data_IF_005777911758
#
_entry.id   IF_005777911758
#
_cell.length_a   1.000
_cell.length_b   1.000
_cell.length_c   1.000
_cell.angle_alpha   90.00
_cell.angle_beta   90.00
_cell.angle_gamma   90.00
#
_symmetry.space_group_name_H-M   'P 1'
#
loop_
_entity.id
_entity.type
_entity.pdbx_description
1 polymer ?
#
# COMPACT_ATOMS: atom_id res chain seq x y z
N UNK A 1 -20.74 -16.15 16.72
CA UNK A 1 -20.46 -16.36 15.81
C UNK A 1 -20.84 -14.98 14.98
N UNK A 2 -21.85 -14.68 14.78
CA UNK A 2 -22.30 -14.33 13.73
C UNK A 2 -22.18 -12.83 13.81
N UNK A 3 -22.55 -12.52 15.24
CA UNK A 3 -21.80 -11.06 15.65
C UNK A 3 -20.55 -10.68 15.57
N UNK A 4 -19.25 -11.80 15.96
CA UNK A 4 -17.86 -11.35 15.97
C UNK A 4 -17.88 -11.10 14.21
N UNK A 5 -18.72 -12.01 13.49
CA UNK A 5 -18.22 -11.51 11.90
C UNK A 5 -18.66 -10.07 11.65
N UNK A 6 -20.06 -9.88 12.00
CA UNK A 6 -20.37 -8.51 12.03
C UNK A 6 -19.55 -7.28 12.46
N UNK A 7 -19.31 -7.62 13.48
CA UNK A 7 -17.87 -6.92 14.20
C UNK A 7 -16.82 -6.27 13.43
N UNK A 8 -16.12 -7.47 13.22
CA UNK A 8 -14.91 -7.95 12.29
C UNK A 8 -15.54 -6.80 11.11
N UNK A 9 -16.52 -7.20 10.35
CA UNK A 9 -16.79 -6.48 9.44
C UNK A 9 -17.24 -4.95 9.35
N UNK A 10 -17.76 -4.65 10.29
CA UNK A 10 -17.61 -2.94 10.90
C UNK A 10 -16.24 -2.89 10.56
N UNK A 11 -15.12 -2.95 11.52
CA UNK A 11 -13.94 -2.92 11.62
C UNK A 11 -13.45 -2.34 10.53
N UNK A 12 -13.57 -3.39 9.06
CA UNK A 12 -12.84 -3.68 8.17
C UNK A 12 -13.77 -2.85 7.11
N UNK A 13 -14.97 -2.42 6.60
CA UNK A 13 -15.65 -1.53 6.83
C UNK A 13 -15.14 -0.12 6.52
N UNK A 14 -15.31 0.09 8.25
CA UNK A 14 -14.46 1.53 8.64
C UNK A 14 -12.92 1.71 8.13
N UNK A 15 -12.00 0.58 8.08
CA UNK A 15 -10.63 0.60 7.46
C UNK A 15 -10.94 1.30 6.10
N UNK A 16 -11.58 0.55 5.17
CA UNK A 16 -12.08 0.55 3.85
C UNK A 16 -12.33 2.14 3.22
N UNK A 17 -13.46 2.32 4.04
CA UNK A 17 -13.95 4.28 4.32
C UNK A 17 -12.99 5.07 4.27
N UNK A 18 -12.24 4.91 5.63
CA UNK A 18 -11.23 5.66 6.24
C UNK A 18 -10.03 5.76 4.80
N UNK A 19 -9.32 4.92 4.44
CA UNK A 19 -8.64 4.75 3.65
C UNK A 19 -8.89 5.42 2.49
N UNK A 20 -9.91 4.88 2.25
CA UNK A 20 -10.60 5.62 0.71
C UNK A 20 -10.42 6.67 0.89
N UNK A 21 -11.11 7.61 1.46
CA UNK A 21 -11.93 8.93 1.69
C UNK A 21 -9.70 9.41 1.90
N UNK A 22 -8.67 8.99 3.05
CA UNK A 22 -7.65 9.44 3.02
C UNK A 22 -7.15 9.62 1.22
N UNK A 23 -6.79 8.56 0.72
CA UNK A 23 -6.51 8.45 -0.57
C UNK A 23 -7.22 9.19 -1.48
N UNK A 24 -8.47 10.03 -1.48
CA UNK A 24 -9.01 11.00 -2.00
C UNK A 24 -8.61 12.27 -1.68
N UNK A 25 -8.09 12.69 -0.20
CA UNK A 25 -7.40 13.69 -0.16
C UNK A 25 -6.11 14.05 -0.50
N UNK A 26 -5.64 12.45 -0.22
CA UNK A 26 -3.84 12.65 -0.87
C UNK A 26 -3.80 12.31 -2.47
N UNK A 27 -4.88 12.28 -3.41
CA UNK A 27 -5.03 12.58 -4.57
C UNK A 27 -5.09 14.04 -5.22
N UNK A 28 -5.19 15.19 -4.47
CA UNK A 28 -4.88 16.28 -5.07
C UNK A 28 -3.48 16.80 -4.76
N UNK A 29 -2.50 16.30 -3.68
CA UNK A 29 -1.39 16.56 -3.72
C UNK A 29 -0.59 15.62 -4.61
N UNK A 30 -0.90 14.60 -4.35
CA UNK A 30 -0.36 13.38 -5.57
C UNK A 30 -0.21 14.04 -6.93
N UNK A 31 -1.19 14.57 -7.27
CA UNK A 31 -1.56 15.08 -8.81
C UNK A 31 -0.24 16.24 -8.44
N UNK A 32 -0.73 17.34 -7.92
CA UNK A 32 0.46 18.27 -7.96
C UNK A 32 2.00 17.90 -7.81
N UNK A 33 2.22 16.74 -7.12
CA UNK A 33 3.81 16.41 -7.55
C UNK A 33 3.87 15.06 -8.31
N UNK A 34 2.86 14.79 -9.32
CA UNK A 34 3.23 14.18 -10.75
C UNK A 34 3.39 15.37 -11.94
N UNK A 35 2.65 16.28 -11.01
CA UNK A 35 3.02 17.77 -12.40
C UNK A 35 4.72 18.34 -12.22
N UNK A 36 5.36 17.60 -11.58
CA UNK A 36 6.86 18.01 -11.46
C UNK A 36 7.63 17.38 -12.56
N UNK A 37 8.83 18.86 -13.31
CA UNK A 37 9.48 18.23 -14.02
C UNK A 37 10.63 17.19 -13.26
N UNK A 38 10.53 15.79 -14.30
CA UNK A 38 11.66 14.63 -14.00
C UNK A 38 12.92 15.29 -14.32
N UNK A 39 13.20 16.54 -14.99
CA UNK A 39 14.41 16.70 -15.69
C UNK A 39 15.20 17.82 -14.93
N UNK A 40 16.30 17.97 -14.52
CA UNK A 40 16.78 19.16 -14.14
C UNK A 40 16.48 19.60 -12.64
N UNK A 41 16.25 19.14 -11.81
CA UNK A 41 15.70 18.75 -10.31
C UNK A 41 16.83 18.17 -9.73
N UNK A 42 17.33 19.10 -8.74
CA UNK A 42 18.45 18.27 -8.02
C UNK A 42 18.10 16.94 -7.06
N UNK A 43 18.53 16.22 -6.79
CA UNK A 43 18.92 14.98 -5.92
C UNK A 43 17.95 15.41 -4.88
N UNK A 44 17.89 16.70 -4.21
CA UNK A 44 17.33 16.75 -2.68
C UNK A 44 15.62 17.15 -2.97
N UNK A 45 15.35 17.66 -4.47
CA UNK A 45 14.44 17.97 -4.49
C UNK A 45 13.35 17.32 -5.20
N UNK A 46 14.09 16.20 -5.32
CA UNK A 46 13.58 14.98 -6.15
C UNK A 46 12.93 14.40 -4.89
N UNK A 47 13.89 14.16 -4.11
CA UNK A 47 13.40 12.95 -2.67
C UNK A 47 12.40 13.64 -1.66
N UNK A 48 12.57 15.25 -1.76
CA UNK A 48 11.34 15.82 -1.29
C UNK A 48 9.73 15.53 -2.01
N UNK A 49 9.81 16.02 -3.28
CA UNK A 49 8.84 16.02 -3.98
C UNK A 49 8.53 14.06 -3.95
N UNK A 50 9.28 13.15 -3.84
CA UNK A 50 8.84 11.71 -3.54
C UNK A 50 8.15 11.49 -2.55
N UNK A 51 9.28 11.92 -1.58
CA UNK A 51 8.42 11.73 0.21
C UNK A 51 7.09 12.14 0.33
N UNK A 52 6.71 13.68 -0.19
CA UNK A 52 5.65 13.63 -0.27
C UNK A 52 4.63 13.41 -0.76
N UNK A 53 5.05 12.81 -2.16
CA UNK A 53 4.00 12.02 -2.89
C UNK A 53 3.74 10.79 -2.26
N UNK A 54 4.39 9.84 -1.99
CA UNK A 54 3.94 9.14 -0.81
C UNK A 54 3.55 8.92 0.52
N UNK A 55 3.96 10.21 1.28
CA UNK A 55 3.06 10.44 2.65
C UNK A 55 1.58 10.77 1.95
N UNK A 56 1.30 11.96 1.22
CA UNK A 56 0.31 12.70 0.81
C UNK A 56 -1.17 11.73 0.52
N UNK A 57 -0.63 10.57 -0.60
CA UNK A 57 -1.44 9.40 -0.92
C UNK A 57 -2.41 8.59 0.17
N UNK A 58 -1.16 8.65 1.75
CA UNK A 58 -1.66 7.48 2.60
C UNK A 58 -2.12 6.00 2.36
N UNK A 59 -1.69 5.66 0.89
CA UNK A 59 -1.69 4.15 0.75
C UNK A 59 -0.25 3.52 0.15
N UNK A 60 0.08 2.76 0.91
CA UNK A 60 1.58 2.28 0.39
C UNK A 60 1.61 1.37 -0.47
N UNK A 61 0.35 0.42 -0.99
CA UNK A 61 0.36 -0.36 -1.73
C UNK A 61 0.04 0.42 -2.85
N UNK A 62 -1.08 1.66 -2.80
CA UNK A 62 -1.52 2.43 -4.26
C UNK A 62 -0.24 2.98 -4.77
N UNK A 63 0.83 3.70 -4.07
CA UNK A 63 2.28 4.10 -4.29
C UNK A 63 3.00 3.03 -4.69
N UNK A 64 3.33 1.96 -4.31
CA UNK A 64 4.27 0.90 -5.14
C UNK A 64 3.61 0.61 -6.20
N UNK A 65 2.46 0.32 -6.16
CA UNK A 65 1.93 0.01 -8.10
C UNK A 65 2.02 1.02 -9.27
N UNK A 66 1.59 2.42 -8.39
CA UNK A 66 1.92 3.58 -9.00
C UNK A 66 3.34 3.84 -9.54
N UNK A 67 4.26 3.49 -8.73
CA UNK A 67 5.95 3.41 -8.87
C UNK A 67 6.31 2.12 -10.28
N UNK A 68 5.51 1.71 -9.75
CA UNK A 68 5.51 -0.08 -11.14
C UNK A 68 5.13 0.49 -12.19
N UNK A 69 4.11 1.01 -12.29
CA UNK A 69 3.35 1.78 -13.53
C UNK A 69 4.22 2.72 -14.37
N UNK A 70 4.72 3.98 -13.31
CA UNK A 70 5.81 5.21 -13.57
C UNK A 70 6.78 4.32 -14.46
N UNK A 71 7.17 3.10 -13.82
CA UNK A 71 8.47 2.45 -14.22
C UNK A 71 8.59 1.51 -15.77
N UNK A 72 7.15 1.10 -15.84
CA UNK A 72 7.27 0.13 -16.62
C UNK A 72 6.47 1.36 -18.47
N UNK A 73 5.92 1.86 -18.04
CA UNK A 73 5.25 3.52 -18.88
C UNK A 73 6.40 4.50 -19.32
N UNK A 74 7.74 4.29 -18.63
CA UNK A 74 8.59 5.34 -18.40
C UNK A 74 7.90 6.72 -18.64
N UNK A 75 7.23 6.99 -17.85
CA UNK A 75 6.18 8.47 -17.82
C UNK A 75 7.39 9.05 -16.76
N UNK A 76 8.13 8.91 -16.07
CA UNK A 76 9.40 9.17 -15.10
C UNK A 76 10.50 8.86 -15.58
N UNK A 77 11.47 9.03 -15.02
CA UNK A 77 12.95 8.52 -14.67
C UNK A 77 13.16 7.31 -13.76
N UNK A 78 14.09 6.23 -14.06
CA UNK A 78 14.31 5.22 -13.54
C UNK A 78 14.32 5.53 -12.00
N UNK A 79 15.17 6.67 -11.72
CA UNK A 79 15.34 7.31 -10.64
C UNK A 79 13.89 7.39 -9.56
N UNK A 80 12.91 8.34 -10.21
CA UNK A 80 11.71 8.39 -9.56
C UNK A 80 10.65 7.94 -9.51
N UNK A 81 11.14 6.60 -9.90
CA UNK A 81 10.30 5.36 -10.17
C UNK A 81 10.96 4.65 -8.97
N UNK A 82 11.96 3.95 -9.05
CA UNK A 82 12.97 3.19 -7.83
C UNK A 82 12.29 3.95 -6.41
N UNK A 83 12.98 5.15 -6.12
CA UNK A 83 12.43 6.07 -5.10
C UNK A 83 10.88 6.32 -4.01
N UNK A 84 9.98 6.12 -5.37
CA UNK A 84 8.72 6.13 -5.13
C UNK A 84 8.23 4.87 -4.42
N UNK A 85 8.86 3.62 -5.17
CA UNK A 85 8.81 2.28 -4.74
C UNK A 85 9.51 1.96 -3.24
N UNK A 86 10.40 2.49 -2.85
CA UNK A 86 11.44 2.82 -1.79
C UNK A 86 10.40 3.42 -0.58
N UNK A 87 10.15 4.69 -1.24
CA UNK A 87 9.15 5.52 -0.11
C UNK A 87 8.07 5.52 -0.01
N UNK A 88 7.21 4.46 -0.90
CA UNK A 88 5.33 4.26 -1.22
C UNK A 88 5.65 3.86 0.52
N UNK A 89 6.61 3.01 1.31
CA UNK A 89 6.40 2.44 2.82
C UNK A 89 5.66 3.61 3.48
N UNK A 90 6.46 4.76 3.52
CA UNK A 90 5.96 6.06 4.51
C UNK A 90 4.62 6.15 4.31
N UNK A 91 3.78 5.69 3.27
CA UNK A 91 2.01 5.83 3.07
C UNK A 91 1.48 5.11 4.38
N UNK A 92 2.36 4.32 5.32
CA UNK A 92 1.23 3.41 6.35
C UNK A 92 1.61 4.33 7.58
N UNK A 93 2.11 5.79 7.09
CA UNK A 93 1.31 6.71 8.33
C UNK A 93 -0.25 6.67 8.89
N UNK A 94 -0.87 6.73 7.50
CA UNK A 94 -2.14 6.59 7.89
C UNK A 94 -2.62 5.35 8.90
N UNK A 95 -2.02 4.17 8.58
CA UNK A 95 -2.45 3.31 9.79
C UNK A 95 -1.92 3.28 10.70
N UNK A 96 -1.15 4.23 10.98
CA UNK A 96 -0.18 4.68 12.89
C UNK A 96 -1.10 5.74 12.89
N UNK A 97 -1.89 6.85 12.69
CA UNK A 97 -2.57 7.32 12.42
C UNK A 97 -3.70 6.44 12.73
N UNK A 98 -4.37 5.64 12.33
CA UNK A 98 -5.76 5.42 12.82
C UNK A 98 -5.91 4.37 14.15
N UNK A 99 -4.45 3.61 14.16
CA UNK A 99 -3.91 2.91 15.14
C UNK A 99 -4.01 3.71 16.25
N UNK A 100 -3.56 4.94 16.64
CA UNK A 100 -3.62 5.96 17.58
C UNK A 100 -5.17 6.69 17.82
N UNK A 101 -5.52 6.95 16.51
CA UNK A 101 -7.28 7.16 16.92
C UNK A 101 -8.49 5.97 18.00
N UNK A 102 -8.09 5.03 16.89
CA UNK A 102 -8.44 3.54 17.45
C UNK A 102 -8.10 3.30 19.37
N UNK A 103 -6.97 3.68 19.72
CA UNK A 103 -6.41 3.82 21.43
C UNK A 103 -7.19 4.61 22.16
N UNK A 104 -7.68 5.69 21.70
CA UNK A 104 -7.46 7.78 22.47
C UNK A 104 -9.17 7.69 22.28
N UNK A 105 -9.90 7.49 21.24
CA UNK A 105 -10.60 8.65 21.25
C UNK A 105 -12.29 7.32 21.03
N UNK A 106 -13.74 8.12 21.66
CA UNK A 106 -14.20 6.97 21.96
C UNK A 106 -15.23 7.60 20.32
N UNK A 107 -15.75 5.60 19.91
CA UNK A 107 -16.33 5.63 18.52
C UNK A 107 -17.39 7.08 18.16
N UNK A 108 -18.26 7.01 19.46
CA UNK A 108 -19.65 8.05 19.12
C UNK A 108 -19.35 9.74 19.11
N UNK A 109 -17.37 10.19 19.36
CA UNK A 109 -17.53 11.21 18.80
C UNK A 109 -17.46 11.39 17.11
N UNK A 110 -17.17 10.69 16.35
CA UNK A 110 -16.94 10.36 15.37
C UNK A 110 -17.89 10.00 14.52
N UNK A 111 -19.02 9.19 14.80
CA UNK A 111 -19.96 8.78 14.32
C UNK A 111 -20.79 9.98 14.17
N UNK A 112 -20.76 10.78 16.23
CA UNK A 112 -21.68 12.08 15.87
C UNK A 112 -21.44 13.01 14.94
N UNK A 113 -20.08 13.54 14.94
CA UNK A 113 -19.66 14.15 13.64
C UNK A 113 -20.06 13.77 12.15
N UNK A 114 -20.26 12.92 11.88
CA UNK A 114 -20.11 12.24 10.47
C UNK A 114 -21.50 12.56 10.37
N UNK A 115 -22.39 11.88 11.64
CA UNK A 115 -24.40 11.85 11.12
C UNK A 115 -24.39 13.38 10.84
N UNK A 116 -24.26 14.39 12.05
CA UNK A 116 -24.42 15.79 12.02
C UNK A 116 -23.97 16.40 10.86
N UNK A 117 -22.93 16.24 10.09
CA UNK A 117 -22.64 16.56 8.77
C UNK A 117 -23.35 15.61 7.66
N UNK A 118 -23.38 14.90 7.61
CA UNK A 118 -24.35 13.96 6.14
C UNK A 118 -25.53 14.70 6.43
N UNK A 119 -26.26 15.04 7.91
CA UNK A 119 -28.03 15.93 7.77
C UNK A 119 -27.68 17.31 7.01
N UNK A 120 -26.39 18.21 7.39
CA UNK A 120 -25.43 19.14 6.64
C UNK A 120 -25.00 19.27 5.26
N UNK A 121 -24.70 17.94 4.44
CA UNK A 121 -24.06 17.88 3.58
C UNK A 121 -24.55 18.40 2.29
N UNK A 122 -26.18 18.53 2.67
CA UNK A 122 -26.96 19.59 1.19
C UNK A 122 -25.86 21.08 0.85
N UNK A 123 -25.37 21.48 2.25
CA UNK A 123 -25.10 22.79 2.07
C UNK A 123 -23.18 22.40 2.09
N UNK A 124 -22.21 21.48 1.88
CA UNK A 124 -20.91 21.69 1.88
C UNK A 124 -20.56 20.67 1.07
N UNK A 125 -20.21 21.21 -0.36
CA UNK A 125 -19.64 19.46 -1.13
C UNK A 125 -18.39 19.34 -0.71
N UNK A 126 -17.93 20.14 -0.51
CA UNK A 126 -15.90 20.21 -0.31
C UNK A 126 -15.35 19.36 0.95
N UNK A 127 -16.51 19.13 2.01
CA UNK A 127 -16.11 18.52 2.85
C UNK A 127 -16.80 17.02 3.28
N UNK A 128 -17.40 16.76 1.75
CA UNK A 128 -17.73 15.15 1.66
C UNK A 128 -16.43 14.11 2.05
N UNK A 129 -15.22 14.31 1.83
CA UNK A 129 -14.05 13.39 1.73
C UNK A 129 -13.63 13.37 3.30
N UNK A 130 -13.94 14.72 4.02
CA UNK A 130 -13.47 14.68 5.60
C UNK A 130 -14.52 13.70 5.89
N UNK A 131 -15.61 14.29 5.95
CA UNK A 131 -16.95 13.00 6.62
C UNK A 131 -16.67 11.68 6.60
N UNK A 132 -16.38 11.24 5.09
CA UNK A 132 -16.25 9.81 4.70
C UNK A 132 -15.08 8.79 5.96
N UNK A 133 -13.88 10.18 6.10
CA UNK A 133 -12.82 9.73 6.74
C UNK A 133 -13.44 9.60 8.11
N UNK A 134 -13.80 10.93 9.03
CA UNK A 134 -14.22 10.79 9.93
C UNK A 134 -15.55 9.82 10.33
N UNK A 135 -16.34 9.47 9.50
CA UNK A 135 -16.92 7.96 9.61
C UNK A 135 -16.40 6.94 9.59
N UNK A 136 -15.58 6.47 8.66
CA UNK A 136 -14.50 5.55 8.36
C UNK A 136 -14.00 4.94 9.84
N UNK A 137 -13.29 6.51 10.29
CA UNK A 137 -12.70 6.49 11.82
C UNK A 137 -13.81 5.42 12.83
N UNK A 138 -15.07 6.67 12.94
CA UNK A 138 -15.89 5.92 13.78
C UNK A 138 -16.24 4.01 13.51
N UNK A 139 -16.52 3.98 12.50
CA UNK A 139 -17.26 2.81 12.24
C UNK A 139 -16.19 1.57 12.21
N UNK A 140 -14.38 2.40 12.29
CA UNK A 140 -13.06 1.48 12.56
C UNK A 140 -13.47 1.75 14.34
N UNK A 141 -12.95 2.20 15.02
CA UNK A 141 -13.13 2.76 16.22
C UNK A 141 -14.61 1.55 17.22
N UNK A 142 -15.70 1.66 16.38
CA UNK A 142 -16.95 0.86 16.79
C UNK A 142 -16.80 -0.25 16.66
N UNK A 143 -16.19 -1.11 15.66
CA UNK A 143 -15.79 -2.55 15.29
C UNK A 143 -14.74 -2.81 16.25
N UNK A 144 -13.71 -2.09 16.66
CA UNK A 144 -12.90 -2.51 17.68
C UNK A 144 -13.37 -2.57 18.58
N UNK A 145 -14.10 -1.44 19.11
CA UNK A 145 -14.68 -1.81 20.50
C UNK A 145 -16.19 -2.87 20.76
N UNK A 146 -16.41 -3.14 20.38
CA UNK A 146 -17.64 -4.26 19.56
C UNK A 146 -16.40 -5.21 19.97
N UNK A 147 -15.35 -5.86 19.05
CA UNK A 147 -14.70 -6.64 19.27
C UNK A 147 -14.09 -7.41 20.73
N UNK A 148 -13.94 -5.93 21.04
CA UNK A 148 -13.17 -6.46 22.52
C UNK A 148 -14.07 -6.76 23.24
N UNK A 149 -15.79 -6.28 23.41
CA UNK A 149 -16.68 -6.59 24.14
C UNK A 149 -16.99 -8.15 23.93
N UNK A 150 -17.07 -8.65 22.54
CA UNK A 150 -17.32 -9.94 22.85
C UNK A 150 -16.40 -10.82 22.55
N UNK A 151 -15.26 -10.24 23.76
CA UNK A 151 -13.71 -11.15 24.04
C UNK A 151 -14.42 -12.62 24.39
N UNK A 152 -15.19 -12.29 25.66
CA UNK A 152 -15.21 -14.06 26.02
C UNK A 152 -16.16 -14.63 25.68
N UNK A 153 -16.87 -14.33 24.89
CA UNK A 153 -17.53 -15.27 23.33
C UNK A 153 -16.26 -15.97 22.70
N UNK A 154 -15.49 -14.94 22.13
CA UNK A 154 -14.55 -15.72 21.66
C UNK A 154 -13.39 -16.48 22.76
N UNK A 155 -13.14 -16.32 23.35
CA UNK A 155 -12.51 -17.15 24.12
C UNK A 155 -13.87 -18.40 25.33
N UNK A 156 -14.60 -18.13 25.01
CA UNK A 156 -15.83 -19.44 25.14
C UNK A 156 -15.89 -20.72 23.80
N UNK A 157 -15.67 -19.93 22.41
CA UNK A 157 -15.92 -20.15 21.57
C UNK A 157 -14.52 -20.82 21.02
N UNK A 158 -13.25 -20.47 21.43
CA UNK A 158 -12.07 -21.62 21.17
C UNK A 158 -11.87 -21.77 22.44
N UNK A 159 -12.61 -21.99 23.15
CA UNK A 159 -12.40 -23.03 24.60
C UNK A 159 -11.10 -23.25 24.45
N UNK A 160 -10.76 -24.86 25.41
CA UNK A 160 -9.50 -25.13 25.32
C UNK A 160 -8.68 -25.84 24.23
N UNK A 161 -9.04 -25.48 22.69
CA UNK A 161 -8.61 -25.36 21.65
C UNK A 161 -6.58 -25.47 21.26
N UNK A 162 -6.61 -26.38 20.60
CA UNK A 162 -5.20 -26.06 20.17
C UNK A 162 -4.92 -24.99 19.48
N UNK A 163 -5.89 -24.37 19.07
CA UNK A 163 -5.80 -22.89 17.83
C UNK A 163 -5.67 -21.69 19.08
N UNK A 164 -6.42 -21.93 20.52
CA UNK A 164 -6.54 -20.81 21.59
C UNK A 164 -4.70 -20.67 22.04
N UNK A 165 -4.66 -22.17 22.07
CA UNK A 165 -3.15 -22.18 22.36
C UNK A 165 -2.21 -21.72 21.36
N UNK A 166 -2.50 -21.86 20.52
CA UNK A 166 -1.67 -21.32 19.15
C UNK A 166 -1.59 -19.82 19.08
N UNK A 167 -2.70 -19.09 19.54
CA UNK A 167 -2.97 -17.81 19.18
C UNK A 167 -2.30 -16.72 20.71
N UNK A 168 -2.46 -17.31 21.86
CA UNK A 168 -1.63 -17.25 22.85
C UNK A 168 -0.79 -17.60 23.52
N UNK A 169 0.09 -18.77 23.19
CA UNK A 169 1.46 -19.63 23.52
C UNK A 169 2.53 -18.82 23.27
N UNK A 170 2.64 -17.68 21.48
CA UNK A 170 3.85 -16.95 21.35
C UNK A 170 5.37 -17.50 21.20
N UNK A 171 4.90 -18.90 21.82
CA UNK A 171 6.28 -19.34 20.50
C UNK A 171 6.70 -19.60 19.69
N UNK A 172 7.64 -20.01 18.96
CA UNK A 172 8.02 -19.82 17.00
C UNK A 172 7.08 -20.31 16.74
N UNK A 173 6.90 -22.04 16.37
CA UNK A 173 6.03 -22.58 16.02
C UNK A 173 4.68 -21.77 15.28
N UNK A 174 4.15 -21.04 16.80
CA UNK A 174 2.91 -20.55 16.74
C UNK A 174 2.96 -19.30 15.71
N UNK A 175 4.19 -18.72 16.24
CA UNK A 175 3.91 -17.15 15.38
C UNK A 175 4.13 -17.72 13.77
N UNK A 176 4.96 -18.41 13.58
CA UNK A 176 5.25 -18.98 12.15
C UNK A 176 3.97 -19.40 11.32
N UNK A 177 2.93 -20.44 12.09
CA UNK A 177 1.67 -20.41 11.70
C UNK A 177 0.87 -18.94 11.22
N UNK A 178 1.09 -17.98 11.96
CA UNK A 178 0.33 -16.72 11.82
C UNK A 178 1.06 -16.00 10.84
N UNK A 179 1.80 -15.74 10.92
CA UNK A 179 2.95 -15.24 9.97
C UNK A 179 2.27 -16.29 8.26
N UNK A 180 2.56 -17.23 8.32
CA UNK A 180 2.24 -17.92 7.48
C UNK A 180 0.38 -17.98 6.91
N UNK A 181 -0.37 -17.64 7.41
CA UNK A 181 -1.68 -17.17 8.14
C UNK A 181 -1.84 -15.77 6.96
N UNK A 182 -1.16 -15.18 7.56
CA UNK A 182 -1.86 -13.37 7.03
C UNK A 182 -0.94 -13.40 5.93
N UNK A 183 0.08 -13.64 5.71
CA UNK A 183 0.45 -13.84 4.47
C UNK A 183 -0.45 -14.73 3.41
N UNK A 184 -0.80 -15.65 3.15
CA UNK A 184 -1.68 -16.64 2.04
C UNK A 184 -2.97 -15.46 2.34
N UNK A 185 -3.42 -14.86 3.34
CA UNK A 185 -4.60 -14.56 3.31
C UNK A 185 -4.42 -12.93 2.32
N UNK A 186 -3.38 -12.06 3.05
CA UNK A 186 -2.98 -10.90 2.22
C UNK A 186 -2.71 -10.88 0.86
N UNK A 187 -2.15 -12.69 0.14
CA UNK A 187 -2.22 -12.76 -0.89
C UNK A 187 -3.38 -12.55 -1.85
N UNK A 188 -4.60 -13.28 -1.37
CA UNK A 188 -5.97 -12.67 -1.82
C UNK A 188 -6.49 -11.56 -1.61
N UNK A 189 -6.58 -10.92 -0.39
CA UNK A 189 -7.43 -9.74 -0.14
C UNK A 189 -6.17 -8.71 -0.53
N UNK A 190 -6.88 -7.74 -1.37
CA UNK A 190 -6.26 -6.38 -1.82
C UNK A 190 -6.73 -5.55 -0.21
N UNK A 191 -6.67 -5.15 0.88
CA UNK A 191 -6.77 -4.90 1.81
C UNK A 191 -5.81 -4.91 2.70
N UNK A 192 -5.49 -3.68 3.07
CA UNK A 192 -3.65 -3.09 3.10
C UNK A 192 -4.16 -2.74 4.70
N UNK A 193 -2.91 -3.00 5.62
CA UNK A 193 -2.85 -2.42 6.93
C UNK A 193 -3.42 -3.71 7.80
N UNK A 194 -4.53 -4.19 7.46
CA UNK A 194 -5.60 -4.88 8.05
C UNK A 194 -4.83 -5.98 9.45
N UNK A 195 -3.83 -6.17 9.14
CA UNK A 195 -3.45 -7.37 10.31
C UNK A 195 -3.05 -6.55 11.39
N UNK A 196 -2.68 -5.14 11.19
CA UNK A 196 -2.20 -3.67 12.81
C UNK A 196 -3.58 -3.68 13.30
N UNK A 197 -4.70 -3.73 12.31
CA UNK A 197 -6.00 -3.43 13.28
C UNK A 197 -6.61 -4.22 13.63
N UNK A 198 -6.43 -6.07 13.18
CA UNK A 198 -7.17 -7.05 13.80
C UNK A 198 -6.12 -7.20 14.44
N UNK A 199 -4.70 -7.20 14.60
CA UNK A 199 -3.59 -7.31 15.74
C UNK A 199 -3.93 -6.36 17.05
N UNK A 200 -3.88 -5.41 16.87
CA UNK A 200 -4.76 -4.47 17.68
C UNK A 200 -6.05 -5.17 19.17
N UNK A 201 -6.77 -5.12 17.97
CA UNK A 201 -7.86 -5.49 18.34
C UNK A 201 -8.12 -7.00 18.94
N UNK A 202 -7.36 -7.90 18.71
CA UNK A 202 -6.74 -9.44 19.39
C UNK A 202 -5.78 -8.79 20.61
N UNK A 203 -4.67 -7.87 21.01
CA UNK A 203 -3.92 -7.73 21.37
C UNK A 203 -4.42 -7.34 22.65
N UNK A 204 -6.05 -6.69 22.47
CA UNK A 204 -6.38 -5.64 23.53
C UNK A 204 -7.75 -6.57 24.07
N UNK A 205 -8.07 -7.61 23.55
CA UNK A 205 -9.08 -8.75 23.96
C UNK A 205 -8.16 -9.70 24.31
N UNK A 206 -6.63 -9.47 24.82
CA UNK A 206 -5.68 -10.51 25.13
C UNK A 206 -6.03 -11.95 24.29
N UNK A 207 -6.27 -12.31 23.18
CA UNK A 207 -6.47 -13.13 22.77
C UNK A 207 -5.48 -13.50 21.57
N UNK A 208 -4.40 -12.91 21.75
CA UNK A 208 -3.17 -12.83 20.88
C UNK A 208 -2.21 -12.00 21.04
N UNK A 209 -1.51 -12.99 21.98
CA UNK A 209 0.54 -12.62 22.23
C UNK A 209 0.60 -11.27 21.35
N UNK A 210 1.26 -10.89 21.66
CA UNK A 210 2.58 -9.37 21.26
C UNK A 210 3.26 -10.14 20.18
N UNK A 211 3.95 -11.21 20.26
CA UNK A 211 4.38 -11.75 19.23
C UNK A 211 3.77 -12.14 18.28
N UNK A 212 2.78 -12.76 17.94
CA UNK A 212 1.63 -13.61 17.09
C UNK A 212 0.83 -11.62 16.78
N UNK A 213 0.84 -11.12 17.09
CA UNK A 213 0.40 -9.65 16.29
C UNK A 213 1.81 -8.54 15.84
N UNK A 214 2.57 -9.24 15.88
CA UNK A 214 3.21 -8.76 15.07
C UNK A 214 3.93 -9.61 13.80
N UNK A 215 3.75 -11.03 13.66
CA UNK A 215 3.92 -11.93 13.05
C UNK A 215 2.87 -12.04 12.00
N UNK A 216 1.73 -11.69 12.45
CA UNK A 216 0.72 -11.33 11.33
C UNK A 216 0.91 -10.06 10.58
N UNK A 217 1.47 -9.05 11.62
CA UNK A 217 1.63 -7.72 10.32
C UNK A 217 3.41 -7.84 9.36
N UNK A 218 3.97 -9.07 10.04
CA UNK A 218 5.17 -9.53 9.30
C UNK A 218 4.71 -10.05 7.78
N UNK A 219 3.85 -11.48 8.36
CA UNK A 219 2.99 -11.97 7.29
C UNK A 219 2.51 -11.11 6.00
N UNK A 220 1.71 -10.31 6.68
CA UNK A 220 0.99 -9.10 5.40
C UNK A 220 1.78 -8.31 4.74
N UNK A 221 2.99 -7.81 5.40
CA UNK A 221 4.23 -7.01 4.66
C UNK A 221 4.74 -7.54 3.73
N UNK A 222 4.86 -8.83 4.67
CA UNK A 222 6.18 -10.19 3.43
C UNK A 222 4.95 -10.29 2.11
N UNK A 223 3.64 -10.56 1.90
CA UNK A 223 2.74 -10.74 0.83
C UNK A 223 2.60 -9.79 -0.18
N UNK A 224 2.66 -8.74 0.48
CA UNK A 224 2.17 -7.03 -0.33
C UNK A 224 3.69 -7.31 -1.14
N UNK A 225 4.94 -7.57 -0.70
CA UNK A 225 5.91 -7.39 -1.30
C UNK A 225 5.78 -8.44 -2.26
N UNK A 226 5.82 -9.74 -2.05
CA UNK A 226 6.12 -10.96 -3.17
C UNK A 226 4.87 -10.58 -4.04
N UNK A 227 3.75 -10.28 -3.69
CA UNK A 227 2.34 -10.29 -4.71
C UNK A 227 3.07 -8.87 -5.88
N UNK A 228 3.68 -8.15 -5.31
CA UNK A 228 3.82 -6.99 -6.35
C UNK A 228 4.87 -7.97 -7.86
N UNK A 229 5.92 -7.98 -6.74
CA UNK A 229 6.72 -9.05 -7.73
C UNK A 229 6.35 -9.87 -8.65
N UNK A 230 5.20 -11.21 -8.02
CA UNK A 230 4.29 -11.83 -8.85
C UNK A 230 3.53 -11.45 -10.15
N UNK A 231 2.91 -9.96 -9.74
CA UNK A 231 2.03 -9.71 -10.65
C UNK A 231 3.00 -8.76 -11.67
N UNK A 232 4.13 -8.17 -11.23
CA UNK A 232 4.85 -7.56 -12.34
C UNK A 232 5.41 -8.34 -12.94
N UNK A 233 5.28 -9.56 -12.97
CA UNK A 233 5.67 -10.37 -14.11
C UNK A 233 4.92 -10.58 -15.46
N UNK A 234 4.22 -9.75 -15.95
CA UNK A 234 3.01 -9.49 -16.83
C UNK A 234 3.79 -7.85 -17.58
N UNK A 235 4.28 -7.20 -16.52
CA UNK A 235 5.35 -6.18 -17.13
C UNK A 235 6.26 -6.51 -17.87
N UNK A 236 7.38 -5.22 -18.22
CA UNK A 236 8.20 -5.24 -19.27
C UNK A 236 9.51 -5.73 -18.28
N UNK A 237 10.82 -6.45 -18.97
CA UNK A 237 11.73 -7.29 -18.29
C UNK A 237 12.22 -6.17 -17.16
N UNK A 238 12.43 -4.94 -17.51
CA UNK A 238 12.72 -4.04 -16.41
C UNK A 238 11.79 -4.03 -15.11
N UNK A 239 11.07 -3.62 -15.27
CA UNK A 239 9.68 -3.84 -14.45
C UNK A 239 10.21 -5.04 -13.42
N UNK A 240 10.29 -6.19 -13.67
CA UNK A 240 10.36 -7.62 -13.81
C UNK A 240 11.36 -7.73 -13.03
N UNK A 241 12.52 -7.41 -13.11
CA UNK A 241 13.23 -7.63 -13.07
C UNK A 241 13.89 -6.85 -11.27
N UNK A 242 13.48 -5.42 -11.07
CA UNK A 242 13.39 -4.28 -10.67
C UNK A 242 12.33 -4.97 -9.36
N UNK A 243 10.84 -5.45 -10.12
CA UNK A 243 10.09 -5.62 -8.59
C UNK A 243 11.01 -7.29 -8.15
N UNK A 244 11.06 -8.21 -8.22
CA UNK A 244 11.78 -9.18 -8.08
C UNK A 244 13.05 -8.89 -6.74
N UNK A 245 13.91 -7.79 -7.37
CA UNK A 245 15.03 -7.10 -6.51
C UNK A 245 14.61 -6.44 -5.40
N UNK A 246 13.54 -6.19 -5.48
CA UNK A 246 12.50 -4.98 -4.48
C UNK A 246 11.90 -6.01 -3.43
N UNK A 247 11.45 -7.36 -4.26
CA UNK A 247 11.29 -7.99 -2.85
C UNK A 247 12.21 -8.85 -2.16
N UNK A 248 13.13 -8.94 -2.48
CA UNK A 248 14.31 -9.96 -1.80
C UNK A 248 14.82 -8.80 -0.95
N UNK A 249 15.08 -7.51 -1.51
CA UNK A 249 15.49 -6.50 -0.44
C UNK A 249 14.45 -6.10 0.62
N UNK A 250 12.87 -5.97 0.43
CA UNK A 250 12.40 -5.61 1.17
C UNK A 250 11.13 -6.79 2.75
N UNK A 251 11.92 -8.05 1.81
CA UNK A 251 11.76 -9.19 2.70
C UNK A 251 13.10 -9.70 3.77
N UNK A 252 14.46 -9.21 3.07
CA UNK A 252 15.38 -9.28 3.93
C UNK A 252 15.01 -7.90 5.53
N UNK A 253 14.84 -6.55 4.88
CA UNK A 253 14.57 -5.91 5.54
C UNK A 253 13.32 -6.15 6.31
N UNK A 254 12.43 -6.81 6.01
CA UNK A 254 10.75 -7.45 6.97
C UNK A 254 12.10 -8.42 7.92
N UNK A 255 12.64 -9.31 7.60
CA UNK A 255 13.14 -10.35 8.32
C UNK A 255 14.36 -9.42 9.58
N UNK A 256 14.92 -8.99 8.97
CA UNK A 256 15.82 -7.91 9.71
C UNK A 256 14.83 -6.82 11.29
N UNK A 257 13.99 -6.34 10.82
CA UNK A 257 13.32 -5.77 11.43
C UNK A 257 12.39 -6.77 12.72
N UNK A 258 12.34 -7.65 11.78
CA UNK A 258 11.07 -8.74 12.90
C UNK A 258 12.64 -9.10 13.91
N UNK A 259 13.65 -9.08 13.76
CA UNK A 259 14.59 -9.61 14.52
C UNK A 259 14.70 -8.16 15.52
N UNK A 260 15.25 -7.16 15.06
CA UNK A 260 15.69 -6.34 15.95
C UNK A 260 14.29 -5.73 16.63
N UNK A 261 12.83 -6.15 16.34
CA UNK A 261 11.79 -6.11 17.42
C UNK A 261 11.81 -7.18 18.63
N UNK A 262 12.39 -8.46 17.89
CA UNK A 262 12.41 -9.29 19.31
C UNK A 262 13.31 -8.67 20.56
N UNK A 263 14.48 -8.29 19.79
CA UNK A 263 15.46 -8.05 21.01
C UNK A 263 14.89 -6.84 21.53
N UNK A 264 14.45 -6.14 20.75
CA UNK A 264 14.09 -4.97 21.47
C UNK A 264 13.03 -4.86 23.18
N UNK A 265 11.77 -6.26 22.27
CA UNK A 265 11.58 -6.70 23.54
C UNK A 265 11.71 -7.45 24.41
N UNK A 266 12.90 -7.79 24.41
CA UNK A 266 14.05 -8.41 25.20
C UNK A 266 14.72 -7.34 26.30
N UNK A 267 14.95 -6.06 25.54
CA UNK A 267 15.85 -5.25 26.24
C UNK A 267 15.22 -4.55 27.19
N UNK A 268 14.17 -4.00 26.72
CA UNK A 268 13.08 -3.28 27.40
C UNK A 268 11.89 -3.95 28.30
N UNK A 269 12.30 -5.46 28.07
CA UNK A 269 11.30 -6.32 29.08
C UNK A 269 9.82 -5.72 28.56
N UNK A 270 9.41 -5.65 26.93
CA UNK A 270 8.07 -5.20 26.90
C UNK A 270 7.63 -6.65 26.95
N UNK A 271 5.93 -6.36 27.32
CA UNK A 271 5.56 -7.26 27.62
C UNK A 271 5.84 -8.58 28.57
N UNK A 272 6.50 -8.09 29.59
CA UNK A 272 6.67 -9.38 30.83
C UNK A 272 6.19 -8.47 32.10
N UNK A 273 5.81 -6.92 32.30
CA UNK A 273 5.46 -6.05 33.14
C UNK A 273 3.80 -6.39 33.51
N UNK A 274 3.54 -6.59 34.81
CA UNK A 274 1.64 -7.08 35.38
C UNK A 274 1.37 -5.88 36.08
N UNK A 275 1.45 -4.30 36.00
CA UNK A 275 0.62 -3.34 36.68
C UNK A 275 -0.27 -2.54 36.09
N UNK A 276 -1.09 -2.35 36.02
CA UNK A 276 -2.20 -1.45 36.33
C UNK A 276 -2.88 -1.05 34.54
N UNK A 277 -1.28 -0.61 33.52
CA UNK A 277 -1.72 0.04 32.27
C UNK A 277 -1.43 -0.93 31.18
N UNK A 278 -1.64 -2.49 31.77
CA UNK A 278 -0.86 -3.54 30.88
C UNK A 278 -1.86 -3.41 29.36
N UNK A 279 -2.56 -2.99 29.33
CA UNK A 279 -3.50 -3.14 27.99
C UNK A 279 -3.26 -1.73 26.84
N UNK A 280 -2.98 -0.62 27.78
CA UNK A 280 -2.38 0.80 27.12
C UNK A 280 -0.55 0.89 26.74
N UNK A 281 0.31 -0.36 27.67
CA UNK A 281 1.17 -0.64 27.59
C UNK A 281 1.86 -1.74 26.12
N UNK A 282 0.57 -2.73 26.21
CA UNK A 282 0.76 -3.60 25.00
C UNK A 282 0.66 -2.67 23.66
N UNK A 283 -0.56 -1.96 23.64
CA UNK A 283 -0.68 -1.35 22.11
C UNK A 283 0.34 -0.29 21.60
N UNK A 284 0.88 0.21 23.27
CA UNK A 284 2.43 1.00 22.43
C UNK A 284 3.23 0.67 21.82
N UNK A 285 3.47 -0.57 22.94
CA UNK A 285 4.65 -1.77 22.58
C UNK A 285 4.75 -2.42 21.46
N UNK A 286 3.63 -3.03 20.76
CA UNK A 286 3.00 -3.27 19.68
C UNK A 286 3.11 -2.35 18.33
N UNK A 287 2.79 -0.95 18.39
CA UNK A 287 2.97 0.55 17.90
C UNK A 287 4.28 0.71 17.16
N UNK A 288 5.44 0.56 18.57
CA UNK A 288 6.64 0.93 18.58
C UNK A 288 7.49 -0.45 17.56
N UNK A 289 7.05 -1.65 17.95
CA UNK A 289 7.67 -2.56 17.67
C UNK A 289 7.27 -2.94 15.81
N UNK A 290 6.08 -1.57 15.69
CA UNK A 290 5.66 -2.10 14.00
C UNK A 290 6.25 -0.68 13.62
N UNK A 291 6.62 0.26 14.31
CA UNK A 291 7.33 1.79 13.50
C UNK A 291 8.92 1.06 12.76
N UNK A 292 9.67 0.26 14.41
CA UNK A 292 10.97 -0.49 14.15
C UNK A 292 11.38 -1.25 13.01
N UNK A 293 9.98 -2.26 12.38
CA UNK A 293 9.83 -3.05 11.38
C UNK A 293 9.66 -2.17 10.12
N UNK A 294 9.05 -0.67 10.05
CA UNK A 294 9.01 -0.24 8.89
C UNK A 294 10.08 0.53 8.34
N UNK A 295 10.80 1.02 9.68
CA UNK A 295 12.14 1.96 9.30
C UNK A 295 13.31 0.76 9.30
N UNK A 296 13.14 -0.67 9.42
CA UNK A 296 14.13 -1.78 9.26
C UNK A 296 13.99 -2.35 7.79
N UNK A 297 12.53 -1.95 7.30
CA UNK A 297 12.25 -2.39 6.04
C UNK A 297 12.62 -1.37 4.90
N UNK A 298 12.83 0.22 5.29
CA UNK A 298 12.64 0.99 4.50
C UNK A 298 14.71 1.37 4.55
N UNK A 299 15.63 0.69 5.92
CA UNK A 299 16.85 1.32 5.30
C UNK A 299 17.68 0.17 3.85
N UNK A 300 17.27 -1.04 4.35
CA UNK A 300 17.42 -2.16 3.33
C UNK A 300 17.14 -1.26 1.36
N UNK A 301 15.95 -0.96 1.67
CA UNK A 301 15.00 -0.83 0.13
C UNK A 301 15.29 0.44 -0.28
N UNK A 302 16.35 1.70 0.73
CA UNK A 302 16.99 2.64 -0.11
C UNK A 302 18.03 2.45 -0.30
N UNK A 303 18.84 1.83 0.47
CA UNK A 303 20.35 1.37 -0.08
C UNK A 303 20.30 0.51 -1.37
N UNK A 304 19.40 -0.59 -1.41
CA UNK A 304 18.70 -1.14 -2.58
C UNK A 304 18.88 0.13 -4.10
N UNK A 305 17.66 1.06 -3.74
CA UNK A 305 17.31 1.57 -4.99
C UNK A 305 17.81 2.86 -4.86
N UNK A 306 19.22 3.00 -4.47
CA UNK A 306 20.01 3.86 -4.37
C UNK A 306 20.89 3.17 -5.95
N UNK A 307 21.40 1.28 -5.56
CA UNK A 307 22.07 0.76 -6.92
C UNK A 307 20.88 0.62 -7.93
N UNK A 308 19.66 -0.08 -7.62
CA UNK A 308 18.37 -0.14 -8.60
C UNK A 308 18.28 0.92 -10.00
N UNK A 309 18.07 2.41 -9.18
CA UNK A 309 18.06 3.21 -10.21
C UNK A 309 19.47 3.54 -10.92
N UNK A 310 20.58 3.14 -11.26
CA UNK A 310 21.62 3.40 -11.88
C UNK A 310 21.77 2.09 -12.82
N UNK A 311 21.08 1.25 -12.86
CA UNK A 311 20.96 0.08 -13.99
C UNK A 311 20.59 0.60 -15.11
N UNK A 312 21.20 0.35 -16.06
CA UNK A 312 20.62 0.85 -18.00
C UNK A 312 19.18 0.02 -17.78
N UNK A 313 18.25 0.93 -18.54
CA UNK A 313 16.92 0.26 -18.69
C UNK A 313 16.77 -0.55 -20.13
N UNK A 314 16.59 -1.73 -20.12
CA UNK A 314 16.68 -2.53 -21.35
C UNK A 314 15.91 -1.84 -22.27
N UNK A 315 15.75 -2.22 -23.66
CA UNK A 315 14.86 -1.81 -24.65
C UNK A 315 12.94 -2.77 -24.39
N UNK A 316 12.50 -2.44 -24.98
CA UNK A 316 11.15 -2.58 -24.28
C UNK A 316 11.01 -3.77 -25.34
N UNK A 317 10.63 -5.12 -24.48
CA UNK A 317 10.49 -6.08 -25.16
C UNK A 317 8.92 -5.79 -24.76
N UNK A 318 8.25 -6.46 -25.34
CA UNK A 318 6.12 -7.03 -25.59
C UNK A 318 5.53 -7.49 -24.14
N UNK A 319 5.27 -5.94 -23.58
CA UNK A 319 5.04 -5.75 -21.92
C UNK A 319 3.83 -5.05 -21.91
N UNK A 320 2.49 -5.56 -21.53
CA UNK A 320 1.33 -4.59 -20.87
C UNK A 320 1.77 -3.87 -19.87
N UNK A 321 1.57 -2.45 -20.41
CA UNK A 321 1.62 -1.21 -19.91
C UNK A 321 1.21 -1.30 -18.02
N UNK A 322 0.66 -1.69 -18.12
CA UNK A 322 -0.03 -1.97 -16.43
C UNK A 322 -1.36 -3.25 -16.52
N UNK A 323 -1.35 -4.12 -15.91
CA UNK A 323 -2.61 -5.23 -16.42
C UNK A 323 -3.74 -4.17 -15.73
N UNK A 324 -5.22 -4.83 -16.39
CA UNK A 324 -6.17 -4.56 -16.18
C UNK A 324 -6.75 -5.14 -15.18
N UNK A 325 -6.29 -5.72 -14.55
CA UNK A 325 -6.66 -6.53 -13.14
C UNK A 325 -6.18 -5.66 -11.96
N UNK A 326 -5.09 -4.76 -12.03
CA UNK A 326 -4.93 -3.46 -11.33
C UNK A 326 -5.92 -2.61 -10.77
N UNK A 327 -6.63 -1.98 -12.11
CA UNK A 327 -7.08 -1.27 -12.45
C UNK A 327 -8.95 -2.04 -11.67
N UNK A 328 -9.32 -3.05 -11.85
CA UNK A 328 -10.31 -3.43 -11.46
C UNK A 328 -10.35 -3.94 -9.66
N UNK A 329 -9.02 -3.91 -9.42
CA UNK A 329 -8.44 -4.36 -8.08
C UNK A 329 -8.50 -2.82 -7.26
N UNK A 330 -8.44 -1.96 -7.80
CA UNK A 330 -8.19 -0.43 -6.88
C UNK A 330 -6.70 -0.40 -6.15
N UNK A 331 -5.80 -1.18 -7.33
CA UNK A 331 -4.15 -1.19 -7.03
C UNK A 331 -3.42 0.29 -7.31
N UNK A 332 -4.36 0.95 -8.08
CA UNK A 332 -3.68 1.97 -8.84
C UNK A 332 -4.66 3.65 -8.29
N UNK A 333 -3.70 4.42 -7.85
CA UNK A 333 -4.84 5.59 -7.50
C UNK A 333 -5.64 6.38 -8.80
N UNK A 334 -6.38 6.65 -8.50
CA UNK A 334 -6.94 7.65 -9.77
C UNK A 334 -5.66 8.22 -10.69
N UNK A 335 -5.08 9.16 -10.08
CA UNK A 335 -3.74 10.53 -9.83
C UNK A 335 -3.14 9.30 -10.88
N UNK A 336 -2.34 8.25 -10.16
CA UNK A 336 -1.64 7.64 -11.15
C UNK A 336 -1.99 7.35 -12.71
N UNK A 337 -3.22 7.05 -12.57
CA UNK A 337 -3.93 6.09 -13.61
C UNK A 337 -3.63 7.38 -14.62
N UNK A 338 -5.01 8.74 -14.38
CA UNK A 338 -5.19 9.92 -15.11
C UNK A 338 -3.43 9.87 -16.06
N UNK A 339 -2.62 10.33 -14.91
CA UNK A 339 -1.22 10.82 -15.20
C UNK A 339 -0.43 9.29 -16.23
N UNK A 340 -0.43 7.91 -16.21
CA UNK A 340 0.42 7.02 -16.99
C UNK A 340 -0.19 7.51 -18.47
N UNK A 341 -2.04 7.38 -18.48
CA UNK A 341 -2.62 7.55 -19.18
C UNK A 341 -2.68 8.99 -20.40
N UNK A 342 -2.57 10.13 -19.49
CA UNK A 342 -1.91 11.04 -20.52
C UNK A 342 -0.70 11.37 -20.89
N UNK A 343 0.50 10.48 -20.49
CA UNK A 343 1.74 10.71 -20.73
C UNK A 343 1.63 9.84 -21.70
N UNK A 344 1.03 8.33 -21.83
CA UNK A 344 0.94 7.57 -23.10
C UNK A 344 0.37 7.79 -24.05
N UNK A 345 -0.87 9.01 -23.82
CA UNK A 345 -1.61 9.79 -25.35
C UNK A 345 -0.61 10.89 -25.92
N UNK A 346 0.48 11.44 -25.03
CA UNK A 346 1.58 12.60 -25.57
C UNK A 346 2.40 11.66 -26.35
N UNK A 347 3.04 10.16 -25.60
CA UNK A 347 3.75 9.46 -26.65
C UNK A 347 3.37 9.20 -27.98
N UNK A 348 2.04 8.39 -27.81
CA UNK A 348 1.35 8.37 -28.92
C UNK A 348 1.54 9.46 -30.14
N UNK A 349 0.73 10.45 -29.75
CA UNK A 349 0.65 11.48 -30.33
C UNK A 349 1.47 12.18 -30.95
N UNK A 350 3.37 11.88 -30.33
CA UNK A 350 4.73 12.16 -30.98
C UNK A 350 5.08 11.45 -31.75
N UNK A 351 4.76 9.61 -31.63
CA UNK A 351 5.19 8.97 -32.69
C UNK A 351 4.08 8.70 -33.62
N UNK A 352 3.16 9.21 -33.90
CA UNK A 352 2.26 9.23 -34.75
C UNK A 352 2.74 10.59 -35.22
N UNK A 353 3.33 11.85 -34.71
CA UNK A 353 3.72 13.02 -35.65
C UNK A 353 5.27 12.56 -36.50
N UNK A 354 6.02 12.14 -35.83
CA UNK A 354 7.35 11.27 -35.96
C UNK A 354 7.03 10.32 -37.51
N UNK A 355 5.93 9.41 -37.40
CA UNK A 355 5.39 8.81 -38.70
C UNK A 355 4.88 9.50 -39.66
N UNK A 356 3.81 10.23 -39.60
CA UNK A 356 2.84 10.66 -40.23
C UNK A 356 3.70 12.72 -41.47
N UNK A 357 4.64 12.78 -40.03
CA UNK A 357 5.07 14.11 -40.87
C UNK A 357 6.06 13.85 -41.41
N UNK A 358 6.94 12.73 -41.95
CA UNK A 358 7.60 12.52 -42.73
C UNK A 358 7.32 12.10 -43.95
N UNK A 359 7.93 12.81 -44.94
CA UNK A 359 7.70 12.55 -46.41
C UNK A 359 7.92 11.18 -47.22
N UNK A 360 7.04 10.65 -48.20
CA UNK A 360 7.71 9.65 -48.60
C UNK A 360 9.10 8.92 -48.89
N UNK A 361 10.23 10.27 -48.62
CA UNK A 361 11.38 9.95 -49.38
C UNK A 361 12.26 10.01 -48.32
N UNK A 362 11.59 10.37 -47.31
CA UNK A 362 12.41 10.24 -45.98
C UNK A 362 11.92 9.00 -45.00
N UNK A 363 11.21 8.55 -45.68
CA UNK A 363 10.59 7.28 -44.98
C UNK A 363 11.35 6.11 -46.01
N UNK A 364 11.98 6.37 -46.67
CA UNK A 364 12.73 5.40 -47.33
C UNK A 364 14.20 5.29 -46.76
N UNK A 365 14.56 6.25 -45.90
CA UNK A 365 15.85 6.53 -45.45
C UNK A 365 15.41 6.06 -43.69
N UNK A 366 14.60 5.71 -43.27
CA UNK A 366 14.64 4.93 -41.95
C UNK A 366 14.23 3.60 -42.24
N UNK A 367 15.22 2.98 -41.60
CA UNK A 367 15.69 1.10 -41.71
C UNK A 367 14.19 0.77 -41.15
N UNK A 368 13.68 -0.65 -42.02
CA UNK A 368 12.31 -0.68 -41.98
C UNK A 368 12.26 -1.30 -40.95
N UNK A 369 13.03 -1.91 -39.76
CA UNK A 369 13.17 -2.85 -38.49
C UNK A 369 12.23 -1.53 -37.68
N UNK A 370 12.66 -0.19 -37.76
CA UNK A 370 12.35 0.73 -36.83
C UNK A 370 10.98 1.49 -37.40
N UNK A 371 10.73 1.31 -38.48
CA UNK A 371 9.47 1.70 -39.14
C UNK A 371 8.56 0.78 -38.26
N UNK A 372 8.32 -0.57 -38.62
CA UNK A 372 7.61 -1.95 -38.06
C UNK A 372 7.29 -1.79 -36.78
N UNK A 373 8.78 -0.95 -35.60
CA UNK A 373 8.76 -1.11 -34.24
C UNK A 373 7.73 -0.10 -33.86
N UNK A 374 7.80 1.06 -34.45
CA UNK A 374 6.85 2.56 -34.45
C UNK A 374 5.71 2.46 -34.69
N UNK A 375 5.03 1.73 -35.50
CA UNK A 375 3.89 0.51 -36.22
C UNK A 375 3.30 -0.06 -35.18
N UNK A 376 4.52 -0.87 -34.77
CA UNK A 376 3.87 -1.93 -33.33
C UNK A 376 3.23 -0.96 -32.03
N UNK A 377 4.32 0.05 -32.15
CA UNK A 377 4.18 0.42 -30.86
C UNK A 377 2.61 1.06 -30.64
N UNK A 378 2.62 2.15 -32.17
CA UNK A 378 1.41 2.94 -32.28
C UNK A 378 0.09 2.02 -32.06
N UNK A 379 -0.20 0.63 -32.74
CA UNK A 379 -1.28 -0.27 -32.55
C UNK A 379 -1.21 -0.58 -31.04
N UNK A 380 -0.66 -0.59 -30.18
CA UNK A 380 -0.05 -1.23 -29.11
C UNK A 380 -0.51 -0.14 -28.01
N UNK A 381 -0.28 1.14 -28.39
CA UNK A 381 -0.33 2.19 -27.31
C UNK A 381 -2.05 2.24 -27.18
N UNK A 382 -2.52 2.47 -28.78
CA UNK A 382 -4.06 2.73 -29.38
C UNK A 382 -4.85 1.83 -28.84
N UNK A 383 -4.32 0.62 -28.71
CA UNK A 383 -5.27 -0.29 -28.32
C UNK A 383 -5.53 -0.54 -26.84
N UNK A 384 -4.58 -0.20 -25.91
CA UNK A 384 -4.11 -0.15 -24.72
C UNK A 384 -5.37 0.93 -24.14
N UNK A 385 -4.58 1.97 -24.83
CA UNK A 385 -5.66 3.19 -24.32
C UNK A 385 -6.97 2.95 -24.48
N UNK A 386 -7.56 2.99 -25.50
CA UNK A 386 -9.19 2.62 -25.53
C UNK A 386 -9.57 1.34 -24.84
N UNK A 387 -8.58 0.94 -24.51
CA UNK A 387 -8.95 -0.51 -23.55
C UNK A 387 -9.39 0.18 -22.00
N UNK A 388 -8.47 1.13 -22.03
CA UNK A 388 -8.30 1.25 -20.34
C UNK A 388 -9.50 3.09 -20.02
N UNK A 389 -9.74 3.48 -21.12
CA UNK A 389 -10.40 5.08 -20.93
C UNK A 389 -11.94 4.77 -20.59
N UNK A 390 -12.45 3.55 -19.99
CA UNK A 390 -13.45 3.70 -19.45
C UNK A 390 -13.19 3.90 -17.70
N UNK A 391 -12.05 3.55 -17.36
CA UNK A 391 -11.90 4.17 -15.86
C UNK A 391 -11.67 5.20 -15.69
N UNK A 392 -11.78 6.21 -16.60
CA UNK A 392 -10.99 7.63 -16.10
C UNK A 392 -12.26 8.16 -16.16
N UNK A 393 -13.37 8.02 -16.16
CA UNK A 393 -14.71 8.49 -16.41
C UNK A 393 -15.37 7.86 -14.96
N UNK A 394 -15.33 7.84 -14.32
CA UNK A 394 -16.29 6.69 -12.84
C UNK A 394 -14.98 7.32 -11.68
#
# INVERSE_FOLDING_TARGET
MILWIADLTILMTGLFLFRGAISQLGSYFQNRFLAFPDKGVGTFKMLEGTALCAVSHGSFLQNQYGAMALLNSRSYSKHYAVLLLCLGILGMWTTLFGALVLWKIEASYFIAAAVVFYFSERWFSRGRQIFKMLLGLGMLSMGSAMLIQAQPQIIALLGESDFHFLLADGRFGAQLALLLGSFIVTAFIGLESWTVFVGIAFLVSGTLSLNGAVALVIGELLAHVWVIAWRARKLNQDAKSVSISYAIAGSCGLILGFFIAGLLRTVFAWGYTFEGNELENRVWQFLAMFIVIIFSQLIPLMVWGHFAARKKLEEIQKGEYFARSWLHQGLLSKSFIAFVIANLEKRLGLLEKQTRGLSPEELKQVPATFQKQHETEIANLSQWISRSTPFDRT
#
